data_IF_916555040582
#
_entry.id   IF_916555040582
#
_cell.length_a   1.000
_cell.length_b   1.000
_cell.length_c   1.000
_cell.angle_alpha   90.00
_cell.angle_beta   90.00
_cell.angle_gamma   90.00
#
_symmetry.space_group_name_H-M   'P 1'
#
loop_
_entity.id
_entity.type
_entity.pdbx_description
1 polymer ?
#
# COMPACT_ATOMS: atom_id res chain seq x y z
N UNK A 1 4.46 17.37 -8.94
CA UNK A 1 6.08 17.36 -9.26
C UNK A 1 6.92 16.59 -9.87
N UNK A 2 8.15 17.13 -10.05
CA UNK A 2 8.68 16.47 -10.90
C UNK A 2 9.59 14.92 -10.36
N UNK A 3 9.33 14.82 -9.21
CA UNK A 3 10.04 13.40 -8.60
C UNK A 3 8.48 12.47 -8.73
N UNK A 4 7.32 13.23 -8.89
CA UNK A 4 6.09 12.07 -9.48
C UNK A 4 6.48 11.39 -10.86
N UNK A 5 7.27 12.10 -11.84
CA UNK A 5 7.33 11.67 -13.24
C UNK A 5 8.46 10.41 -13.14
N UNK A 6 8.54 9.06 -13.20
CA UNK A 6 9.22 8.41 -12.72
C UNK A 6 8.88 7.26 -13.40
N UNK A 7 9.63 6.34 -14.43
CA UNK A 7 10.23 4.55 -15.16
C UNK A 7 10.37 3.83 -13.91
N UNK A 8 9.22 2.91 -12.78
CA UNK A 8 9.05 1.77 -12.24
C UNK A 8 9.28 0.63 -12.82
N UNK A 9 10.29 -0.23 -13.21
CA UNK A 9 9.78 -1.55 -13.35
C UNK A 9 8.91 -2.26 -12.21
N UNK A 10 8.12 -2.66 -13.08
CA UNK A 10 6.84 -3.66 -12.71
C UNK A 10 7.23 -5.23 -12.23
N UNK A 11 7.16 -5.76 -11.42
CA UNK A 11 6.98 -7.43 -10.76
C UNK A 11 6.05 -7.98 -11.88
N UNK A 12 5.91 -9.21 -12.11
CA UNK A 12 5.37 -10.33 -12.80
C UNK A 12 3.72 -9.87 -12.21
N UNK A 13 3.88 -9.67 -11.00
CA UNK A 13 2.51 -9.84 -9.96
C UNK A 13 1.38 -8.35 -10.38
N UNK A 14 2.30 -7.13 -10.49
CA UNK A 14 1.67 -6.37 -10.98
C UNK A 14 1.51 -5.89 -12.55
N UNK A 15 2.70 -6.44 -12.86
CA UNK A 15 1.78 -6.79 -14.42
C UNK A 15 0.81 -7.24 -15.24
N UNK A 16 0.58 -8.76 -14.47
CA UNK A 16 -0.72 -9.20 -14.62
C UNK A 16 -1.95 -8.12 -14.07
N UNK A 17 -1.46 -7.89 -12.91
CA UNK A 17 -3.01 -6.94 -12.21
C UNK A 17 -3.14 -6.08 -13.90
N UNK A 18 -2.07 -5.04 -13.93
CA UNK A 18 -2.79 -4.40 -14.97
C UNK A 18 -3.06 -4.93 -16.63
N UNK A 19 -2.62 -5.89 -16.60
CA UNK A 19 -2.92 -6.85 -17.74
C UNK A 19 -4.52 -7.27 -18.10
N UNK A 20 -4.76 -7.54 -16.58
CA UNK A 20 -6.40 -7.88 -16.11
C UNK A 20 -7.28 -6.86 -16.19
N UNK A 21 -6.60 -5.68 -15.57
CA UNK A 21 -7.49 -4.30 -15.84
C UNK A 21 -7.81 -3.95 -16.82
N UNK A 22 -6.90 -3.59 -17.84
CA UNK A 22 -7.17 -3.43 -19.45
C UNK A 22 -7.58 -4.26 -19.79
N UNK A 23 -7.69 -5.40 -19.90
CA UNK A 23 -8.70 -6.79 -20.32
C UNK A 23 -10.03 -6.34 -19.96
N UNK A 24 -10.42 -6.07 -18.40
CA UNK A 24 -11.83 -5.46 -18.29
C UNK A 24 -12.43 -3.92 -18.37
N UNK A 25 -11.26 -3.01 -18.72
CA UNK A 25 -11.49 -2.03 -19.49
C UNK A 25 -12.20 -1.99 -20.81
N UNK A 26 -11.68 -2.95 -21.30
CA UNK A 26 -11.85 -3.22 -22.69
C UNK A 26 -13.01 -3.63 -22.51
N UNK A 27 -13.53 -4.77 -22.18
CA UNK A 27 -14.79 -5.65 -22.20
C UNK A 27 -16.00 -4.75 -21.76
N UNK A 28 -15.89 -3.81 -20.86
CA UNK A 28 -16.79 -3.04 -20.29
C UNK A 28 -17.09 -1.83 -21.11
N UNK A 29 -16.14 -1.11 -22.11
CA UNK A 29 -15.72 -0.25 -22.87
C UNK A 29 -15.42 1.53 -22.65
N UNK A 30 -14.47 1.10 -21.07
CA UNK A 30 -14.65 2.23 -20.19
C UNK A 30 -13.05 2.67 -20.82
N UNK A 31 -13.11 4.09 -21.07
CA UNK A 31 -11.71 4.87 -20.67
C UNK A 31 -11.36 4.94 -22.49
N UNK A 32 -11.87 4.74 -23.27
CA UNK A 32 -11.43 4.69 -24.71
C UNK A 32 -11.61 5.96 -25.36
N UNK A 33 -11.89 7.22 -25.03
CA UNK A 33 -11.93 8.42 -25.21
C UNK A 33 -11.89 9.27 -24.07
N UNK A 34 -11.50 9.12 -22.98
CA UNK A 34 -11.36 9.90 -22.01
C UNK A 34 -9.68 10.62 -21.89
N UNK A 35 -9.61 12.01 -22.57
CA UNK A 35 -9.00 12.58 -22.10
C UNK A 35 -8.90 13.61 -20.91
N UNK A 36 -7.72 14.01 -19.88
CA UNK A 36 -7.54 14.76 -19.10
C UNK A 36 -6.32 15.42 -19.50
N UNK A 37 -5.92 16.37 -18.97
CA UNK A 37 -4.59 17.43 -19.15
C UNK A 37 -3.54 17.22 -20.22
N UNK A 38 -4.33 16.43 -21.59
CA UNK A 38 -3.16 15.71 -22.23
C UNK A 38 -3.33 14.20 -22.08
N UNK A 39 -3.41 13.54 -21.30
CA UNK A 39 -3.35 12.14 -20.69
C UNK A 39 -4.52 11.29 -21.76
N UNK A 40 -4.04 10.09 -21.93
CA UNK A 40 -5.24 9.55 -22.45
C UNK A 40 -4.22 8.03 -21.67
N UNK A 41 -5.40 6.95 -21.97
CA UNK A 41 -5.40 5.69 -21.81
C UNK A 41 -5.07 5.05 -20.12
N UNK A 42 -5.95 5.61 -19.33
CA UNK A 42 -6.17 5.73 -17.66
C UNK A 42 -6.63 4.49 -17.70
N UNK A 43 -6.00 3.38 -16.53
CA UNK A 43 -6.31 2.53 -16.37
C UNK A 43 -7.13 2.00 -15.20
N UNK A 44 -7.30 2.65 -14.49
CA UNK A 44 -8.09 2.46 -13.19
C UNK A 44 -9.11 3.36 -13.12
N UNK A 45 -10.77 3.15 -13.76
CA UNK A 45 -12.11 3.40 -14.21
C UNK A 45 -12.73 3.68 -13.20
N UNK A 46 -13.82 4.90 -13.14
CA UNK A 46 -14.45 4.33 -12.08
C UNK A 46 -16.04 4.32 -13.21
N UNK A 47 -16.98 3.24 -12.46
CA UNK A 47 -18.17 2.76 -12.80
C UNK A 47 -19.19 4.24 -13.58
N UNK A 48 -18.32 5.34 -13.56
CA UNK A 48 -18.98 6.51 -14.23
C UNK A 48 -18.29 7.03 -15.89
N UNK A 49 -17.31 6.28 -15.73
CA UNK A 49 -16.04 6.00 -17.11
C UNK A 49 -15.23 6.86 -16.78
N UNK A 50 -15.05 7.81 -15.74
CA UNK A 50 -14.03 8.67 -15.78
C UNK A 50 -12.85 7.96 -14.91
N UNK A 51 -11.68 8.96 -15.08
CA UNK A 51 -10.63 8.24 -14.06
C UNK A 51 -11.11 8.46 -12.54
N UNK A 52 -10.84 7.35 -11.88
CA UNK A 52 -10.68 7.27 -10.74
C UNK A 52 -10.09 7.95 -9.71
N UNK A 53 -10.68 8.75 -8.67
CA UNK A 53 -10.29 10.07 -8.09
C UNK A 53 -9.21 8.94 -6.64
N UNK A 54 -8.28 10.10 -6.35
CA UNK A 54 -7.46 9.04 -4.98
C UNK A 54 -8.70 8.86 -4.00
N UNK A 55 -9.42 10.11 -3.69
CA UNK A 55 -11.18 10.01 -2.23
C UNK A 55 -11.72 8.68 -2.45
N UNK A 56 -11.75 8.43 -3.88
CA UNK A 56 -12.73 7.09 -3.99
C UNK A 56 -11.74 5.46 -4.15
N UNK A 57 -10.85 5.71 -4.01
CA UNK A 57 -9.48 4.95 -3.65
C UNK A 57 -9.86 4.21 -1.82
N UNK A 58 -9.82 5.70 -1.05
CA UNK A 58 -9.97 5.56 0.34
C UNK A 58 -11.12 4.90 0.79
N UNK A 59 -11.93 5.68 0.17
CA UNK A 59 -13.78 5.05 0.09
C UNK A 59 -13.61 3.62 -0.03
N UNK A 60 -13.01 3.09 -0.61
CA UNK A 60 -13.41 2.01 -1.25
C UNK A 60 -12.64 1.21 0.03
N UNK A 61 -11.53 1.32 0.45
CA UNK A 61 -10.74 0.97 1.23
C UNK A 61 -11.43 0.60 2.60
N UNK A 62 -11.64 2.10 3.21
CA UNK A 62 -13.11 2.51 4.18
C UNK A 62 -13.93 1.61 4.42
N UNK A 63 -15.08 1.09 3.16
CA UNK A 63 -15.96 0.27 2.75
C UNK A 63 -15.57 -1.23 3.31
N UNK A 64 -14.45 -1.34 2.62
CA UNK A 64 -14.20 -3.49 2.95
C UNK A 64 -13.97 -3.16 4.20
N UNK A 65 -12.78 -2.24 4.74
CA UNK A 65 -12.55 -2.06 6.55
C UNK A 65 -13.87 -2.49 7.27
N UNK A 66 -14.99 -1.56 7.02
CA UNK A 66 -15.94 -1.42 7.68
C UNK A 66 -17.16 -2.61 7.60
N UNK A 67 -16.63 -3.13 6.43
CA UNK A 67 -17.40 -4.09 6.31
C UNK A 67 -17.23 -5.39 7.04
N UNK A 68 -15.61 -5.76 6.89
CA UNK A 68 -14.96 -6.81 7.77
C UNK A 68 -15.57 -6.42 9.43
N UNK A 69 -15.33 -5.18 9.56
CA UNK A 69 -15.14 -5.03 10.63
C UNK A 69 -17.05 -5.24 11.66
N UNK A 70 -17.56 -5.03 10.68
CA UNK A 70 -18.94 -4.98 11.28
C UNK A 70 -19.21 -6.97 11.40
N UNK A 71 -18.63 -7.64 10.54
CA UNK A 71 -18.98 -8.89 10.28
C UNK A 71 -17.69 -9.85 11.50
N UNK A 72 -17.04 -8.91 11.60
CA UNK A 72 -15.67 -9.48 13.12
C UNK A 72 -16.54 -9.62 14.43
N UNK A 73 -17.49 -8.71 14.43
CA UNK A 73 -18.12 -8.23 15.86
C UNK A 73 -19.35 -9.06 15.58
N UNK A 74 -19.82 -9.75 14.73
CA UNK A 74 -21.38 -10.43 15.01
C UNK A 74 -20.19 -11.54 15.48
N UNK A 75 -19.27 -11.85 14.87
CA UNK A 75 -19.02 -13.50 14.95
C UNK A 75 -18.51 -13.72 16.25
N UNK A 76 -17.64 -12.39 16.54
CA UNK A 76 -17.08 -12.78 17.91
C UNK A 76 -18.14 -12.43 18.74
N UNK A 77 -18.78 -12.05 18.83
CA UNK A 77 -20.20 -12.30 19.95
C UNK A 77 -20.76 -13.54 19.73
N UNK A 78 -21.18 -14.31 18.67
CA UNK A 78 -21.43 -15.30 18.68
C UNK A 78 -20.47 -16.47 19.49
N UNK A 79 -19.15 -16.24 18.80
CA UNK A 79 -17.94 -17.07 19.50
C UNK A 79 -17.52 -16.84 21.08
N UNK A 80 -17.97 -15.68 21.83
CA UNK A 80 -18.08 -15.23 23.40
C UNK A 80 -16.59 -15.02 23.34
N UNK A 81 -15.72 -14.53 21.96
CA UNK A 81 -14.39 -13.58 22.21
C UNK A 81 -14.58 -12.45 21.96
N UNK A 82 -13.14 -11.46 21.49
CA UNK A 82 -12.90 -10.15 21.73
C UNK A 82 -12.90 -9.78 20.12
N UNK A 83 -13.55 -9.19 19.44
CA UNK A 83 -13.56 -8.96 18.27
C UNK A 83 -12.00 -8.51 17.86
N UNK A 84 -11.36 -8.76 16.87
CA UNK A 84 -10.16 -8.15 15.86
C UNK A 84 -10.28 -7.55 14.58
N UNK A 85 -10.27 -6.32 15.22
CA UNK A 85 -11.02 -4.99 14.12
C UNK A 85 -9.73 -4.57 13.58
N UNK A 86 -9.88 -4.50 12.18
CA UNK A 86 -8.90 -4.09 11.15
C UNK A 86 -8.41 -2.46 11.54
N UNK A 87 -7.42 -1.80 11.82
CA UNK A 87 -7.72 -0.75 11.59
C UNK A 87 -8.03 0.53 10.73
N UNK A 88 -7.87 1.10 10.38
CA UNK A 88 -8.15 2.32 9.76
C UNK A 88 -6.89 2.00 8.47
N UNK A 89 -7.75 2.01 7.42
CA UNK A 89 -6.96 1.58 5.88
C UNK A 89 -6.89 2.64 5.08
N UNK A 90 -5.91 3.30 4.51
CA UNK A 90 -5.42 4.41 3.37
C UNK A 90 -4.69 4.16 2.34
N UNK A 91 -4.67 4.33 1.20
CA UNK A 91 -3.66 4.37 -0.07
C UNK A 91 -2.36 4.92 0.50
N UNK A 92 -2.14 6.21 1.15
CA UNK A 92 -0.82 6.78 1.96
C UNK A 92 -0.55 5.66 3.21
N UNK A 93 -1.33 5.08 4.29
CA UNK A 93 -0.42 4.04 4.63
C UNK A 93 -0.36 2.79 4.38
N UNK A 94 -1.10 1.97 3.02
CA UNK A 94 -0.28 0.85 2.06
C UNK A 94 1.10 1.52 1.52
N UNK A 95 1.10 2.84 1.17
CA UNK A 95 1.86 3.20 0.71
C UNK A 95 3.46 3.52 1.69
N UNK A 96 2.93 3.90 3.03
CA UNK A 96 4.08 3.43 4.13
C UNK A 96 4.44 2.05 4.44
N UNK A 97 3.09 1.54 4.31
CA UNK A 97 3.56 -0.03 4.78
C UNK A 97 4.37 -0.93 3.73
N UNK A 98 4.56 -0.53 2.19
CA UNK A 98 5.28 -0.98 1.81
C UNK A 98 6.21 -0.49 1.50
N UNK A 99 6.93 1.16 1.93
CA UNK A 99 8.10 1.42 2.23
C UNK A 99 8.88 0.50 3.07
N UNK A 100 8.17 0.31 3.90
CA UNK A 100 8.81 -0.45 5.50
C UNK A 100 8.74 -1.30 4.75
N UNK A 101 8.26 -2.29 4.56
CA UNK A 101 8.43 -3.74 3.91
C UNK A 101 9.68 -3.62 3.02
N UNK A 102 10.33 -2.90 2.19
CA UNK A 102 11.24 -2.82 1.20
C UNK A 102 12.55 -2.21 2.31
N UNK A 103 12.30 -1.36 3.35
CA UNK A 103 13.36 -0.88 3.84
C UNK A 103 14.09 -2.22 4.29
N UNK A 104 12.74 -3.02 5.43
CA UNK A 104 13.00 -4.44 5.96
C UNK A 104 13.55 -5.34 5.25
N UNK A 105 13.81 -5.32 3.60
CA UNK A 105 14.27 -6.28 2.60
C UNK A 105 15.44 -5.87 2.56
N UNK A 106 16.08 -4.79 2.97
CA UNK A 106 17.57 -3.97 3.01
C UNK A 106 17.58 -3.18 1.86
N UNK A 107 16.63 -2.95 0.97
CA UNK A 107 16.65 -2.35 -0.88
C UNK A 107 17.19 -1.17 -0.39
N UNK A 108 18.32 -0.65 -1.86
CA UNK A 108 18.91 0.78 -1.50
C UNK A 108 18.73 1.91 -1.21
N UNK A 109 18.64 2.46 -0.58
CA UNK A 109 17.64 3.84 0.30
C UNK A 109 17.39 4.63 -0.88
N UNK A 110 18.74 4.88 -2.01
CA UNK A 110 18.44 5.52 -2.93
C UNK A 110 17.41 5.26 -4.02
N UNK A 111 17.28 4.07 -4.54
CA UNK A 111 16.70 3.16 -5.04
C UNK A 111 14.62 3.02 -4.53
N UNK A 112 15.13 2.69 -3.00
CA UNK A 112 13.68 2.78 -2.23
C UNK A 112 12.92 4.73 -2.82
N UNK A 113 14.09 5.90 -2.33
CA UNK A 113 13.92 7.02 -2.84
C UNK A 113 13.11 7.54 -4.22
N UNK A 114 13.45 6.83 -5.12
CA UNK A 114 13.22 6.64 -6.36
C UNK A 114 11.86 5.64 -6.93
N UNK A 115 11.52 4.79 -6.12
CA UNK A 115 10.56 3.76 -6.59
C UNK A 115 9.51 4.63 -5.71
N UNK A 116 9.34 5.22 -4.70
CA UNK A 116 8.78 5.76 -3.83
C UNK A 116 8.25 7.58 -3.82
N UNK A 117 9.51 7.95 -5.05
CA UNK A 117 9.47 9.24 -5.70
C UNK A 117 9.49 9.87 -4.47
N UNK A 118 9.91 10.54 -3.41
CA UNK A 118 9.92 11.13 -2.61
C UNK A 118 11.67 12.04 -2.90
N UNK A 119 10.65 13.63 -3.13
CA UNK A 119 11.97 14.72 -3.26
C UNK A 119 13.11 14.80 -2.28
N UNK A 120 13.03 14.45 -0.88
CA UNK A 120 14.16 14.61 -0.15
C UNK A 120 14.15 13.06 0.22
N UNK A 121 15.48 12.79 0.17
CA UNK A 121 15.92 11.51 1.14
C UNK A 121 15.73 11.28 2.25
N UNK A 122 15.50 12.07 3.13
CA UNK A 122 15.52 12.18 4.59
C UNK A 122 14.12 11.52 5.35
N UNK A 123 13.28 11.62 4.32
CA UNK A 123 11.86 11.16 4.16
C UNK A 123 12.00 9.30 4.11
N UNK A 124 12.99 8.95 3.31
CA UNK A 124 13.47 7.93 3.03
C UNK A 124 13.75 7.06 4.13
N UNK A 125 15.39 7.88 4.55
CA UNK A 125 16.01 7.80 5.79
C UNK A 125 15.48 7.29 7.25
N UNK A 126 14.31 8.45 7.55
CA UNK A 126 13.69 8.23 8.17
C UNK A 126 12.96 6.38 8.63
N UNK A 127 12.35 6.05 7.38
CA UNK A 127 11.83 4.49 7.32
C UNK A 127 12.74 4.15 7.76
N UNK A 128 14.25 3.74 7.00
CA UNK A 128 15.29 3.39 7.76
C UNK A 128 15.72 3.00 8.84
N UNK A 129 16.11 4.21 9.49
CA UNK A 129 16.05 4.38 10.97
C UNK A 129 15.02 3.57 11.64
N UNK A 130 13.75 4.13 11.66
CA UNK A 130 12.90 3.28 12.55
C UNK A 130 13.46 1.83 12.14
N UNK A 131 13.00 1.11 10.93
CA UNK A 131 13.07 -0.21 10.93
C UNK A 131 14.54 -0.82 11.30
N UNK A 132 15.39 -0.48 10.98
CA UNK A 132 17.09 -0.66 12.08
C UNK A 132 17.14 -0.15 13.40
N UNK A 133 16.16 0.60 14.06
CA UNK A 133 16.13 0.93 15.30
C UNK A 133 14.98 -0.30 16.18
N UNK A 134 13.93 -0.50 15.27
CA UNK A 134 13.27 -1.98 15.85
C UNK A 134 13.67 -2.99 15.62
N UNK A 135 14.79 -3.30 14.88
CA UNK A 135 15.42 -4.73 14.85
C UNK A 135 16.89 -5.20 15.31
N UNK A 136 16.80 -3.59 15.72
CA UNK A 136 18.16 -3.62 17.16
C UNK A 136 17.18 -3.66 18.70
N UNK A 137 16.46 -3.33 18.81
CA UNK A 137 15.17 -3.72 20.20
C UNK A 137 15.32 -4.94 20.23
N UNK A 138 14.75 -5.17 19.19
CA UNK A 138 14.32 -6.82 19.25
C UNK A 138 15.01 -7.78 19.26
N UNK A 139 16.82 -7.66 18.54
CA UNK A 139 18.00 -8.42 19.20
C UNK A 139 18.39 -8.08 20.51
N UNK A 140 18.32 -7.11 21.14
CA UNK A 140 18.63 -6.68 22.48
C UNK A 140 17.41 -7.69 23.45
N UNK A 141 16.14 -7.84 23.26
CA UNK A 141 15.11 -8.47 24.20
C UNK A 141 15.64 -9.81 24.24
N UNK A 142 15.24 -10.49 23.25
CA UNK A 142 16.32 -11.42 22.88
C UNK A 142 17.34 -12.05 22.75
N UNK A 143 18.17 -11.56 23.60
CA UNK A 143 19.42 -11.67 24.17
C UNK A 143 19.46 -11.48 25.85
N UNK A 144 18.48 -10.54 26.05
CA UNK A 144 18.27 -10.55 27.66
C UNK A 144 17.22 -11.79 28.16
N UNK A 145 16.18 -12.09 27.04
CA UNK A 145 15.57 -13.40 27.43
C UNK A 145 16.69 -14.60 27.63
N UNK A 146 17.50 -14.57 26.45
CA UNK A 146 18.39 -15.76 26.98
C UNK A 146 19.28 -16.18 28.32
N UNK A 147 19.39 -14.76 28.51
CA UNK A 147 20.53 -14.68 29.84
C UNK A 147 19.40 -14.83 31.43
N UNK A 148 18.39 -14.65 31.05
CA UNK A 148 17.63 -14.85 32.29
C UNK A 148 17.07 -16.40 32.18
N UNK A 149 17.39 -17.29 31.66
CA UNK A 149 16.94 -18.88 31.34
C UNK A 149 18.17 -19.70 32.12
N UNK A 150 19.39 -18.53 31.95
CA UNK A 150 20.74 -19.37 32.81
C UNK A 150 20.77 -19.11 34.19
#
# INVERSE_FOLDING_TARGET
TDSGIRTIPMTSDVQRAFEEQKKLNFMLQKGKDVEIDGYKGFIFMAKSGRPLMPSAINNILYNIVDAYNKKEVQIAKTEHRNAELLPTVSAHIMRHTACTRMAEKRIDVKVLQYIMGHAHIDVTMDVYNHVSEMSRIESEITRLESVAIS
#
